data_IF_820270132096
#
_entry.id   IF_820270132096
#
_cell.length_a   1.000
_cell.length_b   1.000
_cell.length_c   1.000
_cell.angle_alpha   90.00
_cell.angle_beta   90.00
_cell.angle_gamma   90.00
#
_symmetry.space_group_name_H-M   'P 1'
#
loop_
_entity.id
_entity.type
_entity.pdbx_description
1 polymer ?
#
# COMPACT_ATOMS: atom_id res chain seq x y z
N UNK A 1 -10.70 -38.67 -1.53
CA UNK A 1 -11.18 -38.18 -0.69
C UNK A 1 -12.82 -38.39 -0.76
N UNK A 2 -13.12 -39.61 0.39
CA UNK A 2 -14.03 -39.98 0.74
C UNK A 2 -15.29 -38.93 0.95
N UNK A 3 -16.18 -39.60 0.10
CA UNK A 3 -17.90 -37.89 0.33
C UNK A 3 -17.80 -37.84 2.45
N UNK A 4 -17.53 -38.45 3.18
CA UNK A 4 -17.84 -38.20 4.45
C UNK A 4 -16.78 -37.36 4.81
N UNK A 5 -15.99 -37.32 4.49
CA UNK A 5 -14.24 -36.06 4.75
C UNK A 5 -14.97 -34.24 4.02
N UNK A 6 -15.77 -34.83 3.47
CA UNK A 6 -16.26 -33.58 2.38
C UNK A 6 -16.90 -32.47 3.06
N UNK A 7 -16.55 -31.56 3.96
CA UNK A 7 -17.27 -30.44 4.31
C UNK A 7 -18.00 -29.67 3.65
N UNK A 8 -17.62 -29.40 2.14
CA UNK A 8 -18.08 -28.39 1.05
C UNK A 8 -19.21 -29.30 -0.43
N UNK A 9 -20.13 -30.19 0.02
CA UNK A 9 -20.16 -31.42 -0.85
C UNK A 9 -21.07 -30.51 -2.34
N UNK A 10 -21.55 -29.86 -1.85
CA UNK A 10 -21.99 -28.50 -3.32
C UNK A 10 -20.80 -27.97 -3.86
N UNK A 11 -19.35 -27.54 -3.22
CA UNK A 11 -18.60 -26.77 -3.79
C UNK A 11 -17.07 -27.49 -4.34
N UNK A 12 -16.87 -27.15 -5.56
CA UNK A 12 -15.50 -28.11 -5.20
C UNK A 12 -14.15 -27.17 -4.66
N UNK A 13 -13.25 -28.16 -4.03
CA UNK A 13 -11.99 -28.02 -4.01
C UNK A 13 -11.74 -26.80 -4.65
N UNK A 14 -10.24 -25.88 -4.29
CA UNK A 14 -9.79 -24.96 -5.07
C UNK A 14 -8.23 -25.66 -5.50
N UNK A 15 -7.56 -26.68 -4.79
CA UNK A 15 -6.39 -27.13 -4.67
C UNK A 15 -5.44 -26.12 -5.46
N UNK A 16 -5.36 -25.38 -4.32
CA UNK A 16 -4.05 -24.41 -4.65
C UNK A 16 -2.47 -24.64 -3.48
N UNK A 17 -2.97 -25.82 -2.50
CA UNK A 17 -1.99 -25.90 -1.85
C UNK A 17 -2.55 -25.25 -0.37
N UNK A 18 -3.50 -24.54 -0.32
CA UNK A 18 -3.77 -24.30 0.99
C UNK A 18 -4.80 -25.35 1.62
N UNK A 19 -4.98 -25.87 2.54
CA UNK A 19 -6.25 -26.55 3.67
C UNK A 19 -6.88 -27.38 2.21
N UNK A 20 -6.54 -28.16 1.17
CA UNK A 20 -6.58 -28.95 0.48
C UNK A 20 -7.64 -30.29 0.89
N UNK A 21 -7.60 -30.56 1.46
CA UNK A 21 -7.58 -31.97 2.58
C UNK A 21 -9.52 -32.05 2.84
N UNK A 22 -10.18 -31.30 3.60
CA UNK A 22 -11.31 -30.84 3.48
C UNK A 22 -12.28 -30.77 2.36
N UNK A 23 -12.07 -30.73 1.43
CA UNK A 23 -13.27 -30.78 0.80
C UNK A 23 -13.67 -29.22 0.24
N UNK A 24 -13.37 -27.99 0.86
CA UNK A 24 -14.19 -26.83 0.98
C UNK A 24 -13.21 -26.13 0.32
N UNK A 25 -13.72 -25.13 -0.91
CA UNK A 25 -12.73 -24.74 -1.61
C UNK A 25 -12.51 -22.91 -0.37
N UNK A 26 -10.88 -22.53 -0.98
CA UNK A 26 -10.03 -21.25 0.27
C UNK A 26 -9.93 -20.32 -0.72
N UNK A 27 -10.44 -19.56 -0.99
CA UNK A 27 -10.84 -18.33 -1.95
C UNK A 27 -10.12 -16.96 -1.17
N UNK A 28 -9.39 -16.92 0.12
CA UNK A 28 -8.98 -16.41 0.70
C UNK A 28 -8.16 -16.53 1.52
N UNK A 29 -7.09 -17.14 1.25
CA UNK A 29 -5.98 -18.21 2.25
C UNK A 29 -5.36 -17.56 3.39
N UNK A 30 -5.17 -16.19 3.71
CA UNK A 30 -4.61 -15.35 4.79
C UNK A 30 -6.05 -14.77 5.24
N UNK A 31 -6.99 -14.44 4.31
CA UNK A 31 -8.35 -14.10 5.43
C UNK A 31 -8.08 -12.81 5.36
N UNK A 32 -7.35 -12.24 4.95
CA UNK A 32 -7.51 -10.31 4.64
C UNK A 32 -8.55 -9.63 4.19
N UNK A 33 -9.52 -9.92 3.71
CA UNK A 33 -10.70 -9.69 2.71
C UNK A 33 -10.38 -9.67 1.01
N UNK A 34 -9.09 -9.88 0.66
CA UNK A 34 -8.55 -9.93 -0.96
C UNK A 34 -8.45 -11.50 -0.78
N UNK A 35 -9.77 -11.88 -2.24
CA UNK A 35 -9.46 -13.42 -2.71
C UNK A 35 -7.98 -13.49 -3.85
N UNK A 36 -7.64 -15.01 -3.34
CA UNK A 36 -6.47 -15.23 -3.86
C UNK A 36 -6.12 -14.56 -5.25
N UNK A 37 -7.22 -14.70 -6.18
CA UNK A 37 -7.43 -14.55 -7.45
C UNK A 37 -6.95 -12.99 -8.02
N UNK A 38 -6.67 -12.25 -6.58
CA UNK A 38 -6.70 -10.59 -7.19
C UNK A 38 -5.85 -10.33 -5.94
N UNK A 39 -5.04 -11.05 -4.80
CA UNK A 39 -4.14 -10.63 -4.00
C UNK A 39 -3.05 -11.35 -4.37
N UNK A 40 -1.98 -10.22 -3.99
CA UNK A 40 -0.78 -10.26 -4.49
C UNK A 40 0.52 -11.33 -4.01
N UNK A 41 -0.56 -11.55 -2.26
CA UNK A 41 0.60 -12.18 -1.13
C UNK A 41 -0.73 -12.75 -0.87
N UNK A 42 -0.99 -14.10 -1.26
CA UNK A 42 -2.36 -14.91 -1.16
C UNK A 42 -1.97 -15.71 0.25
N UNK A 43 -0.83 -15.84 1.15
CA UNK A 43 -0.24 -16.34 2.08
C UNK A 43 0.45 -15.19 3.09
N UNK A 44 0.10 -14.74 3.07
CA UNK A 44 0.46 -13.15 4.23
C UNK A 44 -0.53 -12.26 4.25
N UNK A 45 -0.88 -11.72 4.95
CA UNK A 45 -2.26 -11.35 4.99
C UNK A 45 -1.42 -9.30 4.99
N UNK A 46 -2.14 -9.07 4.34
CA UNK A 46 -1.92 -7.39 3.75
C UNK A 46 -3.31 -6.55 3.94
N UNK A 47 -2.76 -5.62 3.50
CA UNK A 47 -4.03 -4.32 3.10
C UNK A 47 -4.68 -4.63 1.71
N UNK A 48 -5.66 -3.98 1.74
CA UNK A 48 -6.46 -3.89 0.14
C UNK A 48 -5.60 -2.74 -0.62
N UNK A 49 -5.24 -1.59 -0.21
CA UNK A 49 -4.40 -0.48 -0.50
C UNK A 49 -3.12 -1.23 -1.58
N UNK A 50 -2.32 -2.11 -0.98
CA UNK A 50 -1.23 -2.80 -1.29
C UNK A 50 -1.57 -4.50 -1.66
N UNK A 51 -3.17 -4.30 -1.90
CA UNK A 51 -3.54 -5.81 -2.95
C UNK A 51 -3.12 -6.76 -2.17
N UNK A 52 -3.53 -7.22 -0.56
CA UNK A 52 -3.28 -8.15 -0.16
C UNK A 52 -1.64 -8.22 0.08
N UNK A 53 -1.03 -7.56 -0.22
CA UNK A 53 0.33 -7.97 0.68
C UNK A 53 0.69 -6.85 2.08
N UNK A 54 1.23 -7.47 2.98
CA UNK A 54 1.73 -6.39 3.98
C UNK A 54 2.79 -5.42 3.91
N UNK A 55 2.32 -3.86 4.30
CA UNK A 55 3.21 -3.02 4.40
C UNK A 55 4.33 -2.98 4.99
N UNK A 56 5.57 -2.65 4.46
CA UNK A 56 6.98 -2.10 4.97
C UNK A 56 6.95 -0.95 5.39
N UNK A 57 7.66 -0.98 6.39
CA UNK A 57 8.28 0.37 6.95
C UNK A 57 9.62 0.30 7.22
N UNK A 58 10.77 0.80 6.39
CA UNK A 58 12.10 0.58 6.48
C UNK A 58 12.84 1.18 7.31
N UNK A 59 12.37 2.51 7.76
CA UNK A 59 12.65 3.10 8.64
C UNK A 59 12.06 3.29 10.37
N UNK A 60 11.23 2.50 10.12
CA UNK A 60 10.77 2.69 11.32
C UNK A 60 9.94 3.72 12.25
N UNK A 61 9.83 4.44 11.08
CA UNK A 61 8.74 6.14 11.68
C UNK A 61 7.37 5.72 11.80
N UNK A 62 6.54 4.64 11.43
CA UNK A 62 5.67 4.29 11.18
C UNK A 62 4.70 4.73 10.70
N UNK A 63 4.72 5.22 9.54
CA UNK A 63 4.98 5.66 8.31
C UNK A 63 5.14 4.46 6.80
N UNK A 64 3.72 3.91 6.82
CA UNK A 64 4.14 2.45 5.58
C UNK A 64 5.08 3.57 4.06
N UNK A 65 5.96 2.10 3.60
CA UNK A 65 7.08 2.74 2.93
C UNK A 65 6.36 3.04 1.13
N UNK A 66 4.80 2.77 1.29
CA UNK A 66 3.77 2.78 0.07
C UNK A 66 3.61 4.41 -0.18
N UNK A 67 3.41 4.93 1.37
CA UNK A 67 2.80 6.16 1.24
C UNK A 67 4.04 7.34 2.54
N UNK A 68 5.17 6.70 2.46
CA UNK A 68 6.00 7.50 2.84
C UNK A 68 7.36 7.94 1.87
N UNK A 69 7.22 9.49 1.70
CA UNK A 69 8.17 9.99 0.77
C UNK A 69 9.52 10.10 1.21
N UNK A 70 10.19 9.67 2.41
CA UNK A 70 11.27 9.66 2.86
C UNK A 70 11.05 8.34 3.16
N UNK A 71 11.15 7.09 2.52
CA UNK A 71 11.33 5.69 3.19
C UNK A 71 12.84 4.97 3.19
N UNK A 72 13.37 6.02 3.61
CA UNK A 72 15.10 5.76 4.17
C UNK A 72 15.29 6.61 4.93
N UNK A 73 14.53 7.38 5.53
CA UNK A 73 15.37 8.50 6.69
C UNK A 73 13.78 9.12 7.35
N UNK A 74 13.82 8.62 8.47
CA UNK A 74 12.73 8.41 9.86
C UNK A 74 12.09 10.13 9.99
N UNK A 75 10.45 10.63 9.86
CA UNK A 75 10.12 11.24 9.88
C UNK A 75 9.04 11.02 10.85
N UNK A 76 7.52 11.82 10.14
CA UNK A 76 6.55 11.60 10.98
C UNK A 76 5.27 11.85 9.50
N UNK A 77 4.05 10.97 10.23
CA UNK A 77 2.91 11.15 9.65
C UNK A 77 2.37 12.44 8.46
N UNK A 78 2.43 13.52 10.08
CA UNK A 78 1.94 14.97 9.28
C UNK A 78 2.97 15.75 8.50
N UNK A 79 4.57 14.80 8.33
CA UNK A 79 5.42 15.64 7.16
C UNK A 79 5.31 14.28 5.98
N UNK A 80 4.39 13.32 6.11
CA UNK A 80 5.04 12.03 5.13
C UNK A 80 5.87 11.14 4.88
N UNK A 81 5.85 10.92 5.99
CA UNK A 81 7.67 9.66 7.18
C UNK A 81 8.86 10.64 6.40
N UNK A 82 9.10 12.33 6.16
CA UNK A 82 10.11 13.00 5.89
C UNK A 82 10.30 13.51 6.99
N UNK A 83 11.50 13.60 7.53
CA UNK A 83 12.43 14.52 8.81
C UNK A 83 12.21 16.04 8.20
N UNK A 84 12.08 16.78 7.20
CA UNK A 84 11.26 18.17 7.06
C UNK A 84 10.45 18.14 6.14
N UNK A 85 9.91 19.24 6.47
CA UNK A 85 8.65 19.73 6.14
C UNK A 85 8.42 19.82 4.35
N UNK A 86 7.65 18.95 3.98
CA UNK A 86 7.96 18.85 3.18
C UNK A 86 6.98 20.24 2.20
N UNK A 87 7.50 20.48 1.03
CA UNK A 87 6.60 22.39 0.40
C UNK A 87 5.46 21.52 -0.47
N UNK A 88 5.55 19.98 -1.28
CA UNK A 88 4.63 19.71 -1.88
C UNK A 88 4.27 18.65 -1.07
N UNK A 89 2.88 18.19 -1.63
CA UNK A 89 1.91 17.35 -1.40
C UNK A 89 1.17 16.01 -2.82
N UNK A 90 1.43 15.03 -2.58
CA UNK A 90 1.08 14.07 -3.44
C UNK A 90 -0.54 14.14 -3.32
N UNK A 91 -1.43 14.53 -4.14
CA UNK A 91 -2.58 14.22 -4.03
C UNK A 91 -3.31 13.56 -5.34
N UNK A 92 -4.13 12.15 -5.11
CA UNK A 92 -4.59 11.68 -5.83
C UNK A 92 -4.43 11.67 -7.71
N UNK A 93 -4.88 13.02 -7.82
CA UNK A 93 -4.81 13.55 -9.41
C UNK A 93 -4.38 14.99 -9.26
N UNK A 94 -3.35 15.42 -8.47
CA UNK A 94 -2.57 16.58 -8.50
C UNK A 94 -1.25 16.67 -7.53
N UNK A 95 -0.40 17.53 -8.01
CA UNK A 95 0.84 18.18 -7.14
C UNK A 95 0.23 19.25 -6.30
N UNK A 96 0.21 19.02 -5.06
CA UNK A 96 -0.28 20.24 -4.23
C UNK A 96 0.90 20.68 -3.87
N UNK A 97 1.22 22.42 -4.24
CA UNK A 97 2.80 23.51 -3.79
C UNK A 97 1.79 23.86 -2.57
N UNK A 98 2.21 23.61 -1.55
CA UNK A 98 1.94 24.11 -0.55
C UNK A 98 2.57 25.33 0.01
N UNK A 99 4.04 26.27 -0.89
CA UNK A 99 4.05 27.54 -0.57
C UNK A 99 3.87 28.03 -1.92
N UNK A 100 4.16 29.31 -1.73
CA UNK A 100 3.82 30.53 -2.93
C UNK A 100 5.17 30.22 -3.58
N UNK A 101 5.46 29.60 -5.17
CA UNK A 101 5.85 29.62 -5.68
C UNK A 101 5.65 30.97 -6.91
N UNK A 102 6.87 31.85 -7.09
CA UNK A 102 7.01 33.11 -7.86
C UNK A 102 8.03 32.49 -9.09
N UNK A 103 7.53 32.47 -10.05
CA UNK A 103 8.29 32.52 -11.65
C UNK A 103 9.17 33.72 -12.16
N UNK A 104 9.91 34.03 -12.92
CA UNK A 104 9.94 35.09 -13.76
C UNK A 104 9.30 35.37 -14.95
N UNK A 105 9.20 36.15 -15.10
CA UNK A 105 7.68 36.77 -16.67
C UNK A 105 8.19 35.55 -17.92
N UNK A 106 7.42 35.17 -18.32
CA UNK A 106 6.89 34.11 -19.60
C UNK A 106 8.55 33.15 -19.25
N UNK A 107 8.95 32.64 -18.37
CA UNK A 107 9.95 31.86 -17.91
C UNK A 107 9.39 31.18 -16.71
N UNK A 108 9.94 29.57 -17.07
CA UNK A 108 9.82 28.38 -16.21
C UNK A 108 11.16 28.71 -15.00
N UNK A 109 11.68 29.57 -14.54
CA UNK A 109 12.86 30.17 -13.85
C UNK A 109 12.61 30.47 -12.27
N UNK A 110 12.15 29.71 -11.80
CA UNK A 110 12.07 30.31 -10.22
C UNK A 110 12.55 31.05 -9.07
N UNK A 111 11.75 32.31 -8.98
CA UNK A 111 12.65 33.00 -8.29
C UNK A 111 13.03 33.16 -6.97
N UNK A 112 14.03 33.44 -6.65
CA UNK A 112 15.13 33.48 -5.34
C UNK A 112 14.16 33.92 -3.80
N UNK A 113 13.26 34.63 -4.63
CA UNK A 113 11.91 34.74 -3.34
C UNK A 113 11.40 33.66 -3.15
N UNK A 114 10.74 32.82 -3.94
CA UNK A 114 10.14 31.38 -3.82
C UNK A 114 11.05 30.73 -2.82
N UNK A 115 12.10 30.71 -2.22
CA UNK A 115 13.25 30.50 -0.99
C UNK A 115 13.41 30.52 0.50
N UNK A 116 12.44 31.87 0.38
CA UNK A 116 12.32 32.35 1.66
C UNK A 116 12.00 31.55 2.55
N UNK A 117 12.63 31.27 3.66
CA UNK A 117 12.14 30.55 4.79
C UNK A 117 11.93 31.71 5.84
#
# INVERSE_FOLDING_TARGET
MDDADDQCPDEPEDRDGFEDDDGCPDPDNDGDGVVDASDRCPREAGVVENHGCPDTDRDEDGVPDRIDNCPDEPGTAARQGCRARQRVRIEETQLVITDKVYFAHDSARILRRSNAL
#
